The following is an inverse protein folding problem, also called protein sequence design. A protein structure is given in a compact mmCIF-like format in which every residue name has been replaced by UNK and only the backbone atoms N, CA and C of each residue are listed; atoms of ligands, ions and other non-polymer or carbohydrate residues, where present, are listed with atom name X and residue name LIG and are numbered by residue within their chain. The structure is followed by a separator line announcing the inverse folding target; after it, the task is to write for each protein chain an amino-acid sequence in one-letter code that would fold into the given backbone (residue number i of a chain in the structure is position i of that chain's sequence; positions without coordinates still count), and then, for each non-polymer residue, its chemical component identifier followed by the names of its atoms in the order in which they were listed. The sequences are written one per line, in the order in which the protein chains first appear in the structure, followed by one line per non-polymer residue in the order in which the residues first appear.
data_IF_959536728855
#
_entry.id   IF_959536728855
#
_cell.length_a   1.000
_cell.length_b   1.000
_cell.length_c   1.000
_cell.angle_alpha   90.00
_cell.angle_beta   90.00
_cell.angle_gamma   90.00
#
_symmetry.space_group_name_H-M   'P 1'
#
loop_
_entity.id
_entity.type
_entity.pdbx_description
1 polymer ?
#
# COMPACT_ATOMS: atom_id res chain seq x y z
N UNK A 1 5.30 -1.91 14.74
CA UNK A 1 5.27 -1.77 13.14
C UNK A 1 6.63 -2.27 12.84
N UNK A 2 6.54 -2.66 11.70
CA UNK A 2 8.04 -3.42 11.17
C UNK A 2 8.80 -2.64 10.90
N UNK A 3 8.50 -1.27 10.25
CA UNK A 3 9.16 0.04 9.85
C UNK A 3 10.18 -0.18 11.17
N UNK A 4 9.98 0.42 12.45
CA UNK A 4 10.56 0.65 13.41
C UNK A 4 11.42 -0.22 13.87
N UNK A 5 11.12 -1.70 14.22
CA UNK A 5 11.58 -3.05 14.00
C UNK A 5 13.00 -3.10 13.30
N UNK A 6 12.43 -2.64 12.03
CA UNK A 6 13.69 -3.07 11.10
C UNK A 6 14.85 -2.01 11.01
N UNK A 7 14.23 -0.61 11.24
CA UNK A 7 15.31 0.41 11.26
C UNK A 7 16.22 0.71 12.79
N UNK A 8 15.71 0.22 13.92
CA UNK A 8 15.91 0.29 14.71
C UNK A 8 16.76 -1.21 15.28
N UNK A 9 16.19 -2.29 14.51
CA UNK A 9 17.52 -3.74 15.05
C UNK A 9 18.73 -3.40 13.83
N UNK A 10 18.61 -2.18 12.81
CA UNK A 10 19.73 -2.32 11.73
C UNK A 10 20.57 -1.04 12.37
N UNK A 11 20.33 0.18 13.02
CA UNK A 11 20.92 0.93 14.25
C UNK A 11 22.02 0.14 14.82
N UNK A 12 21.01 -1.23 15.86
CA UNK A 12 21.91 -1.87 16.90
C UNK A 12 23.21 -2.02 16.48
N UNK A 13 23.02 -3.14 15.37
CA UNK A 13 23.78 -4.06 14.40
C UNK A 13 24.89 -3.07 13.82
N UNK A 14 24.73 -1.88 12.84
CA UNK A 14 25.30 -1.11 12.45
C UNK A 14 26.40 0.26 13.10
N UNK A 15 25.75 0.29 13.54
CA UNK A 15 25.36 1.54 14.21
C UNK A 15 25.27 3.12 13.28
N UNK A 16 24.53 2.37 12.63
CA UNK A 16 24.28 3.68 11.75
C UNK A 16 22.81 4.16 11.76
N UNK A 17 22.38 5.31 11.98
CA UNK A 17 21.41 5.76 12.34
C UNK A 17 20.33 5.94 11.07
N UNK A 18 19.14 5.51 11.32
CA UNK A 18 18.06 5.70 10.16
C UNK A 18 16.81 6.27 10.88
N UNK A 19 16.40 7.94 9.92
CA UNK A 19 15.57 8.54 10.05
C UNK A 19 14.28 7.98 8.97
N UNK A 20 13.46 8.13 9.98
CA UNK A 20 11.81 7.88 8.66
C UNK A 20 11.02 9.00 9.00
N UNK A 21 10.69 9.07 7.89
CA UNK A 21 8.91 9.87 7.63
C UNK A 21 8.31 8.91 6.81
N UNK A 22 7.13 8.62 7.34
CA UNK A 22 5.69 7.67 6.74
C UNK A 22 4.95 9.09 5.97
N UNK A 23 4.52 8.13 4.85
CA UNK A 23 3.71 8.83 3.76
C UNK A 23 2.75 7.92 2.63
N UNK A 24 1.97 8.75 2.58
CA UNK A 24 1.33 7.49 1.24
C UNK A 24 2.28 7.72 0.03
N UNK A 25 2.00 6.63 -0.66
CA UNK A 25 2.92 6.20 -2.11
C UNK A 25 3.35 7.36 -3.07
N UNK A 26 2.26 8.13 -3.35
CA UNK A 26 1.67 8.94 -4.17
C UNK A 26 2.42 10.42 -3.91
N UNK A 27 2.63 10.71 -2.43
CA UNK A 27 3.01 11.63 -2.01
C UNK A 27 4.64 11.41 -1.64
N UNK A 28 4.91 10.28 -1.25
CA UNK A 28 6.12 9.81 -1.81
C UNK A 28 7.17 10.22 -2.65
N UNK A 29 6.48 9.96 -3.97
CA UNK A 29 6.58 9.88 -5.13
C UNK A 29 7.07 11.69 -5.85
N UNK A 30 5.48 12.42 -5.06
CA UNK A 30 5.71 13.32 -4.87
C UNK A 30 6.85 14.65 -5.03
N UNK A 31 6.86 14.14 -3.61
CA UNK A 31 8.34 14.45 -2.94
C UNK A 31 9.64 14.59 -3.66
N UNK A 32 10.15 13.02 -4.05
CA UNK A 32 11.07 12.64 -4.57
C UNK A 32 10.97 13.25 -6.09
N UNK A 33 10.34 13.75 -6.80
CA UNK A 33 10.35 14.35 -8.10
C UNK A 33 10.55 15.61 -7.35
N UNK A 34 10.26 16.63 -6.41
CA UNK A 34 10.54 18.03 -6.21
C UNK A 34 12.05 17.72 -5.86
N UNK A 35 12.34 17.03 -5.05
CA UNK A 35 13.25 17.04 -4.52
C UNK A 35 14.66 16.68 -5.04
N UNK A 36 14.43 16.06 -6.88
CA UNK A 36 15.35 15.62 -7.63
C UNK A 36 16.36 15.92 -7.69
N UNK A 37 16.62 17.62 -8.17
CA UNK A 37 18.01 18.13 -8.01
C UNK A 37 18.45 18.16 -6.31
N UNK A 38 17.89 18.24 -5.43
CA UNK A 38 18.76 18.17 -4.25
C UNK A 38 17.96 17.31 -3.09
N UNK A 39 18.32 15.99 -3.40
CA UNK A 39 17.46 14.78 -2.36
C UNK A 39 18.20 15.04 -1.00
N UNK A 40 16.79 14.48 -0.36
CA UNK A 40 16.96 14.68 1.77
C UNK A 40 16.78 13.25 1.77
N UNK A 41 16.33 12.33 1.01
CA UNK A 41 16.60 10.77 1.43
C UNK A 41 17.50 10.21 0.78
N UNK A 42 17.56 8.85 1.35
CA UNK A 42 18.56 7.99 0.51
C UNK A 42 17.75 6.93 0.12
N UNK A 43 16.66 6.58 1.17
CA UNK A 43 15.62 5.21 0.18
C UNK A 43 14.10 5.43 0.55
N UNK A 44 13.56 5.35 -0.38
CA UNK A 44 12.38 5.23 -0.31
C UNK A 44 11.99 3.65 0.04
N UNK A 45 11.73 3.38 1.30
CA UNK A 45 11.30 1.90 1.70
C UNK A 45 9.79 1.51 2.20
N UNK A 46 9.10 0.92 1.15
CA UNK A 46 7.74 0.19 1.52
C UNK A 46 6.71 1.41 0.46
N UNK A 47 5.27 1.15 0.26
CA UNK A 47 4.45 1.54 -0.39
C UNK A 47 4.70 0.44 -1.73
N UNK A 48 3.72 0.96 -2.15
CA UNK A 48 2.89 0.04 -3.32
C UNK A 48 4.52 0.37 -4.65
N UNK A 49 4.25 -0.96 -5.99
CA UNK A 49 5.35 -0.76 -6.34
C UNK A 49 5.19 0.09 -7.90
N UNK A 50 3.84 0.18 -8.23
CA UNK A 50 3.21 1.28 -9.50
C UNK A 50 4.33 2.44 -9.30
N UNK A 51 4.28 3.36 -7.96
CA UNK A 51 4.97 4.43 -8.11
C UNK A 51 6.36 4.38 -7.70
N UNK A 52 7.20 3.57 -7.36
CA UNK A 52 8.44 2.62 -7.27
C UNK A 52 8.91 2.65 -8.63
N UNK A 53 8.12 2.11 -9.49
CA UNK A 53 8.28 1.24 -11.28
C UNK A 53 8.70 2.93 -12.25
N UNK A 54 7.39 3.93 -11.87
CA UNK A 54 7.00 5.14 -12.31
C UNK A 54 8.64 6.51 -11.59
N UNK A 55 8.98 5.92 -10.94
CA UNK A 55 10.41 6.69 -10.37
C UNK A 55 11.52 6.38 -11.17
N UNK A 56 11.46 4.60 -11.02
CA UNK A 56 12.49 4.38 -12.11
C UNK A 56 12.57 4.62 -13.49
N UNK A 57 11.07 4.74 -14.02
CA UNK A 57 11.02 5.39 -15.53
C UNK A 57 11.63 6.67 -15.54
N UNK A 58 10.99 7.68 -14.61
CA UNK A 58 11.64 9.16 -14.61
C UNK A 58 12.96 9.21 -13.82
N UNK A 59 14.00 8.08 -13.99
CA UNK A 59 15.40 8.17 -13.48
C UNK A 59 15.60 8.96 -12.07
N UNK A 60 14.63 8.92 -10.83
CA UNK A 60 14.26 9.30 -9.85
C UNK A 60 15.12 8.61 -8.44
N UNK A 61 15.42 7.31 -9.40
CA UNK A 61 16.05 6.19 -8.30
C UNK A 61 17.59 5.78 -9.01
N UNK A 62 18.30 5.44 -8.14
CA UNK A 62 19.54 4.74 -9.02
C UNK A 62 19.64 3.11 -9.08
N UNK A 63 20.33 2.38 -10.44
CA UNK A 63 20.13 1.25 -10.34
C UNK A 63 20.97 0.36 -9.10
N UNK A 64 20.73 -0.39 -8.61
CA UNK A 64 21.60 -1.49 -7.67
C UNK A 64 21.17 -2.97 -7.45
N UNK A 65 22.37 -3.29 -8.34
CA UNK A 65 21.72 -4.87 -7.89
C UNK A 65 22.64 -5.28 -6.54
N UNK A 66 21.55 -5.73 -5.50
CA UNK A 66 22.33 -6.43 -4.23
C UNK A 66 22.64 -7.96 -4.72
N UNK A 67 24.08 -8.13 -4.13
CA UNK A 67 24.69 -9.61 -4.05
C UNK A 67 23.55 -10.51 -3.45
N UNK A 68 22.49 -9.79 -2.42
CA UNK A 68 21.60 -10.88 -2.20
C UNK A 68 20.18 -11.23 -3.02
N UNK A 69 20.55 -10.60 -4.10
CA UNK A 69 19.14 -10.67 -5.03
C UNK A 69 18.51 -11.60 -5.14
N UNK A 70 19.81 -13.09 -5.26
CA UNK A 70 18.78 -14.15 -5.38
C UNK A 70 18.76 -15.20 -4.46
N UNK A 71 18.56 -14.71 -3.08
CA UNK A 71 18.33 -15.09 -2.22
C UNK A 71 16.37 -14.84 -2.18
N UNK A 72 16.10 -13.93 -2.73
CA UNK A 72 14.86 -13.07 -2.41
C UNK A 72 13.37 -13.95 -3.40
N UNK A 73 12.22 -14.07 -3.55
CA UNK A 73 11.16 -14.61 -4.49
C UNK A 73 11.54 -14.01 -5.74
N UNK A 74 11.19 -15.07 -6.38
CA UNK A 74 11.02 -15.08 -7.75
C UNK A 74 9.92 -13.45 -8.43
N UNK A 75 8.81 -12.88 -7.59
CA UNK A 75 8.28 -12.15 -7.74
C UNK A 75 9.16 -10.61 -7.50
N UNK A 76 9.64 -10.80 -6.52
CA UNK A 76 10.76 -9.38 -5.62
C UNK A 76 11.27 -9.39 -6.94
N UNK A 77 12.54 -10.72 -7.35
CA UNK A 77 13.37 -10.04 -8.43
C UNK A 77 13.09 -9.89 -10.01
N UNK A 78 11.80 -10.24 -10.59
CA UNK A 78 11.28 -9.93 -11.47
C UNK A 78 10.77 -8.86 -11.28
N UNK A 79 10.99 -7.82 -10.36
CA UNK A 79 10.59 -6.38 -10.48
C UNK A 79 11.68 -5.64 -10.47
N UNK A 80 13.02 -6.02 -10.05
CA UNK A 80 14.44 -5.75 -10.09
C UNK A 80 14.75 -5.85 -11.33
N UNK A 81 14.30 -7.03 -11.80
CA UNK A 81 14.83 -6.69 -13.38
C UNK A 81 14.21 -5.94 -14.56
N UNK A 82 12.90 -6.26 -14.47
CA UNK A 82 12.26 -5.40 -15.03
C UNK A 82 12.45 -3.81 -14.92
N UNK A 83 12.76 -3.26 -13.63
CA UNK A 83 13.20 -2.06 -13.25
C UNK A 83 14.65 -1.69 -13.56
N UNK A 84 15.40 -2.63 -14.05
CA UNK A 84 16.74 -2.23 -14.33
C UNK A 84 17.35 -2.28 -13.13
N UNK A 85 17.08 -2.83 -12.07
CA UNK A 85 17.20 -3.15 -10.94
C UNK A 85 17.16 -1.36 -9.71
N UNK A 86 15.77 -0.47 -10.31
CA UNK A 86 16.28 0.51 -9.96
C UNK A 86 15.14 0.51 -8.70
N UNK A 87 14.57 -0.36 -8.52
CA UNK A 87 13.84 -0.58 -7.39
C UNK A 87 13.48 -2.24 -7.61
N UNK A 88 13.31 -3.20 -5.85
CA UNK A 88 13.29 -4.71 -5.53
C UNK A 88 12.01 -5.05 -4.89
N UNK A 89 10.71 -6.04 -5.24
CA UNK A 89 9.72 -5.99 -4.09
C UNK A 89 10.87 -6.48 -2.46
N UNK A 90 9.91 -6.07 -1.79
CA UNK A 90 10.35 -6.52 -0.42
C UNK A 90 9.04 -6.78 0.38
N UNK A 91 8.08 -6.92 0.06
CA UNK A 91 6.71 -7.72 0.32
C UNK A 91 5.57 -7.77 -0.83
N UNK A 92 4.35 -8.73 -0.57
CA UNK A 92 3.13 -8.56 -1.43
C UNK A 92 1.77 -8.65 -0.59
N UNK A 93 0.70 -8.25 -1.29
CA UNK A 93 -0.44 -7.59 0.01
C UNK A 93 -1.50 -7.79 -0.90
N UNK A 94 -2.28 -8.46 -0.45
CA UNK A 94 -3.69 -8.91 -1.32
C UNK A 94 -4.58 -7.89 -1.37
N UNK A 95 -5.15 -6.73 -2.41
CA UNK A 95 -6.23 -6.38 -1.70
C UNK A 95 -7.37 -6.95 -1.19
N UNK A 96 -8.64 -6.14 -0.62
CA UNK A 96 -9.29 -6.74 -0.20
C UNK A 96 -10.67 -5.33 0.64
N UNK A 97 -11.44 -6.20 0.83
CA UNK A 97 -12.13 -5.37 1.84
C UNK A 97 -12.14 -5.91 3.61
N UNK A 98 -12.15 -4.90 4.54
CA UNK A 98 -11.92 -5.20 6.17
C UNK A 98 -13.06 -4.71 6.28
N UNK A 99 -14.24 -5.34 7.45
CA UNK A 99 -15.39 -5.13 8.13
C UNK A 99 -15.35 -5.05 9.42
N UNK A 100 -16.37 -4.40 9.86
CA UNK A 100 -16.56 -4.85 11.35
C UNK A 100 -17.25 -5.53 11.74
N UNK A 101 -17.34 -6.67 12.60
CA UNK A 101 -18.15 -8.40 12.62
C UNK A 101 -19.42 -7.51 13.67
N UNK A 102 -18.94 -6.73 14.89
CA UNK A 102 -20.07 -6.28 15.66
C UNK A 102 -20.71 -4.83 14.95
N UNK A 103 -20.54 -4.23 14.54
CA UNK A 103 -21.41 -3.21 13.72
C UNK A 103 -22.50 -3.72 12.54
N UNK A 104 -21.53 -4.78 11.55
CA UNK A 104 -22.89 -5.41 10.72
C UNK A 104 -23.89 -6.06 11.11
N UNK A 105 -23.25 -7.18 12.33
CA UNK A 105 -24.73 -8.17 13.07
C UNK A 105 -25.27 -6.89 13.99
N UNK A 106 -25.13 -5.57 14.97
CA UNK A 106 -25.72 -4.80 15.16
C UNK A 106 -26.88 -3.85 14.00
N UNK A 107 -26.64 -4.14 13.47
CA UNK A 107 -27.18 -3.07 12.32
C UNK A 107 -28.04 -4.46 11.31
N UNK A 108 -27.57 -6.01 11.44
CA UNK A 108 -28.40 -6.68 11.00
C UNK A 108 -27.73 -6.63 9.21
N UNK A 109 -27.18 -6.39 8.85
CA UNK A 109 -26.29 -6.20 7.74
C UNK A 109 -25.48 -7.09 7.01
N UNK A 110 -25.91 -7.50 5.87
CA UNK A 110 -24.82 -8.63 5.12
C UNK A 110 -23.46 -8.06 5.33
N UNK A 111 -22.53 -9.48 5.38
CA UNK A 111 -20.97 -9.27 5.23
C UNK A 111 -21.09 -9.05 3.43
N UNK A 112 -20.09 -7.87 2.98
CA UNK A 112 -20.11 -7.98 1.59
C UNK A 112 -18.88 -8.95 1.19
N UNK A 113 -18.94 -9.72 -0.17
CA UNK A 113 -18.44 -10.98 -1.10
C UNK A 113 -17.98 -10.26 -1.70
N UNK A 114 -18.43 -9.47 -3.04
CA UNK A 114 -18.24 -8.87 -4.33
C UNK A 114 -17.53 -7.17 -4.16
N UNK A 115 -17.12 -6.98 -4.84
CA UNK A 115 -17.17 -6.01 -5.28
C UNK A 115 -18.29 -4.94 -5.51
N UNK A 116 -19.05 -5.69 -6.16
CA UNK A 116 -20.21 -5.15 -6.55
C UNK A 116 -21.71 -4.58 -5.10
N UNK A 117 -20.80 -5.65 -4.03
CA UNK A 117 -21.52 -5.72 -2.96
C UNK A 117 -21.95 -4.26 -2.12
N UNK A 118 -20.55 -3.43 -2.44
CA UNK A 118 -20.21 -2.46 -1.75
C UNK A 118 -21.22 -0.77 -2.47
N UNK A 119 -22.01 -1.23 -3.47
CA UNK A 119 -22.81 -0.16 -4.21
C UNK A 119 -24.02 -0.46 -3.79
N UNK A 120 -24.91 -1.08 -2.85
CA UNK A 120 -25.82 -1.48 -2.22
C UNK A 120 -26.16 -0.44 -1.22
N UNK A 121 -27.54 0.26 -0.82
CA UNK A 121 -27.92 0.77 -0.25
C UNK A 121 -27.49 0.87 1.25
N UNK A 122 -27.51 -0.65 1.79
CA UNK A 122 -27.26 -0.93 3.20
C UNK A 122 -25.79 -0.55 3.42
N UNK A 123 -25.03 -0.25 2.98
CA UNK A 123 -23.40 0.22 3.24
C UNK A 123 -23.57 2.27 2.79
N UNK A 124 -24.56 2.91 2.25
CA UNK A 124 -24.46 4.17 2.05
C UNK A 124 -23.92 4.95 3.30
N UNK A 125 -22.94 5.77 3.62
CA UNK A 125 -21.68 6.37 3.69
C UNK A 125 -21.41 5.47 4.91
N UNK A 126 -20.93 4.02 4.80
CA UNK A 126 -20.27 3.48 5.55
C UNK A 126 -19.70 2.31 5.28
N UNK A 127 -18.93 2.85 4.35
CA UNK A 127 -17.21 2.78 3.04
C UNK A 127 -16.47 3.11 3.63
N UNK A 128 -15.13 3.02 3.64
CA UNK A 128 -13.88 3.84 3.61
C UNK A 128 -13.06 3.22 2.93
N UNK A 129 -12.29 4.28 2.10
CA UNK A 129 -10.84 4.06 0.80
C UNK A 129 -10.15 5.19 1.22
N UNK A 130 -8.84 4.93 1.17
CA UNK A 130 -7.87 5.91 0.72
C UNK A 130 -7.85 6.80 -0.81
N UNK A 131 -7.88 7.67 -0.21
CA UNK A 131 -7.50 8.74 -1.84
C UNK A 131 -6.52 8.03 -2.52
N UNK A 132 -7.26 7.58 -3.84
CA UNK A 132 -6.00 7.04 -5.25
C UNK A 132 -4.65 8.35 -5.48
N UNK A 133 -4.77 9.38 -5.66
CA UNK A 133 -4.05 10.38 -5.67
C UNK A 133 -2.50 10.14 -4.71
N UNK A 134 -3.29 10.20 -3.17
CA UNK A 134 -2.09 10.29 -1.80
C UNK A 134 -1.68 8.50 -1.96
N UNK A 135 -2.57 7.47 -1.86
CA UNK A 135 -2.07 6.32 -1.68
C UNK A 135 -2.45 5.53 -2.54
N UNK A 136 -1.13 4.40 -2.47
CA UNK A 136 -0.88 3.37 -3.45
C UNK A 136 -2.30 2.38 -2.99
N UNK A 137 -2.61 2.13 -1.95
CA UNK A 137 -3.83 1.22 -1.51
C UNK A 137 -5.10 1.18 -2.49
N UNK A 138 -5.34 2.66 -2.79
CA UNK A 138 -6.29 3.24 -3.20
C UNK A 138 -6.10 3.20 -4.43
N UNK A 139 -4.72 3.29 -5.41
CA UNK A 139 -4.62 3.24 -6.36
C UNK A 139 -4.58 2.11 -7.09
N UNK A 140 -4.55 1.11 -5.92
CA UNK A 140 -3.96 -0.53 -6.51
C UNK A 140 -5.94 -0.97 -6.98
N UNK A 141 -6.18 -0.17 -5.88
CA UNK A 141 -7.75 -0.33 -5.86
C UNK A 141 -8.40 0.24 -7.18
N UNK A 142 -8.30 1.04 -7.62
CA UNK A 142 -8.51 1.91 -9.17
C UNK A 142 -8.10 1.00 -10.14
N UNK A 143 -6.95 0.38 -10.21
CA UNK A 143 -6.03 -0.47 -11.31
C UNK A 143 -6.98 -1.91 -11.42
N UNK A 144 -7.28 -2.43 -10.31
CA UNK A 144 -7.74 -3.84 -10.14
C UNK A 144 -8.99 -3.82 -10.64
N UNK A 145 -10.08 -2.76 -10.32
CA UNK A 145 -10.98 -2.93 -11.15
C UNK A 145 -11.25 -2.30 -12.17
N UNK A 146 -10.50 -1.52 -12.90
CA UNK A 146 -10.14 -1.55 -14.43
C UNK A 146 -10.00 -2.99 -15.02
N UNK A 147 -8.80 -3.45 -14.24
CA UNK A 147 -8.58 -4.70 -14.98
C UNK A 147 -10.06 -5.46 -14.73
N UNK A 148 -10.77 -5.71 -14.02
CA UNK A 148 -12.32 -6.59 -13.71
C UNK A 148 -12.98 -6.16 -14.76
N UNK A 149 -13.55 -4.82 -14.59
CA UNK A 149 -14.31 -4.31 -15.49
C UNK A 149 -14.69 -3.53 -16.57
N UNK A 150 -13.04 -3.36 -16.94
CA UNK A 150 -12.95 -2.56 -18.27
C UNK A 150 -13.03 -1.04 -17.42
N UNK A 151 -12.54 -0.07 -18.23
CA UNK A 151 -12.10 1.69 -18.14
C UNK A 151 -13.18 2.19 -17.65
N UNK A 152 -14.20 2.10 -18.76
CA UNK A 152 -15.69 2.39 -18.59
C UNK A 152 -16.46 1.98 -17.35
N UNK A 153 -16.25 0.55 -17.34
CA UNK A 153 -17.05 -0.03 -16.07
C UNK A 153 -16.70 0.08 -14.96
N UNK A 154 -15.51 0.54 -14.78
CA UNK A 154 -14.69 0.52 -13.69
C UNK A 154 -14.84 1.94 -13.07
N UNK A 155 -15.28 3.13 -13.64
CA UNK A 155 -15.60 4.63 -13.13
C UNK A 155 -17.02 4.58 -13.18
N UNK A 156 -17.97 3.95 -14.01
CA UNK A 156 -19.71 4.17 -13.65
C UNK A 156 -19.52 2.97 -12.03
N UNK A 157 -18.88 1.85 -11.53
CA UNK A 157 -19.00 1.30 -10.46
C UNK A 157 -18.50 1.96 -9.67
N UNK A 158 -17.24 2.99 -9.80
CA UNK A 158 -16.25 4.05 -8.69
C UNK A 158 -17.62 5.33 -8.91
N UNK A 159 -18.17 5.69 -9.63
CA UNK A 159 -19.30 6.84 -8.83
C UNK A 159 -20.21 6.47 -8.47
N UNK A 160 -20.97 4.91 -8.28
CA UNK A 160 -21.80 4.53 -7.52
C UNK A 160 -21.36 4.31 -6.13
N UNK A 161 -19.74 3.51 -6.26
CA UNK A 161 -19.55 3.55 -4.68
C UNK A 161 -19.08 4.63 -4.18
N UNK A 162 -18.80 5.86 -5.16
CA UNK A 162 -18.94 7.35 -4.13
C UNK A 162 -19.55 7.36 -3.16
N UNK A 163 -21.78 7.07 -3.76
CA UNK A 163 -22.55 7.45 -2.70
C UNK A 163 -22.24 6.49 -1.60
N UNK A 164 -21.73 5.79 -1.30
CA UNK A 164 -21.32 4.68 0.02
C UNK A 164 -20.18 5.06 0.85
N UNK A 165 -19.34 5.81 -0.04
CA UNK A 165 -18.08 6.54 0.78
C UNK A 165 -18.25 7.66 1.55
N UNK A 166 -18.12 6.99 3.26
CA UNK A 166 -18.30 8.32 3.88
C UNK A 166 -16.93 9.57 4.00
N UNK A 167 -15.93 8.62 3.79
CA UNK A 167 -14.68 9.32 3.80
C UNK A 167 -13.56 8.77 2.87
N UNK A 168 -12.94 9.79 2.29
CA UNK A 168 -11.21 9.16 1.54
C UNK A 168 -10.41 10.18 2.18
N UNK A 169 -9.15 8.67 2.95
CA UNK A 169 -8.17 9.01 3.61
C UNK A 169 -7.14 9.31 3.53
N UNK A 170 -6.18 10.06 3.59
CA UNK A 170 -4.75 10.15 3.08
C UNK A 170 -4.31 8.91 2.59
N UNK A 171 -3.99 8.16 3.97
CA UNK A 171 -2.99 7.10 4.12
C UNK A 171 -3.88 5.25 3.81
N UNK A 172 -3.13 4.52 3.17
CA UNK A 172 -3.82 3.24 2.74
C UNK A 172 -4.18 2.62 3.79
N UNK A 173 -3.31 2.61 5.28
CA UNK A 173 -4.33 1.14 6.00
C UNK A 173 -4.76 2.10 7.23
N UNK A 174 -5.11 3.75 7.21
CA UNK A 174 -6.21 4.65 7.81
C UNK A 174 -7.65 3.68 7.74
N UNK A 175 -8.47 3.47 6.78
CA UNK A 175 -9.37 2.92 6.46
C UNK A 175 -9.78 1.55 7.38
N UNK A 176 -8.91 0.90 7.25
CA UNK A 176 -9.07 -0.60 8.15
C UNK A 176 -8.78 -0.21 9.55
N UNK A 177 -7.89 1.02 9.92
CA UNK A 177 -8.11 1.14 11.64
C UNK A 177 -8.93 1.85 11.79
N UNK A 178 -9.98 2.63 11.11
CA UNK A 178 -11.30 3.22 11.43
C UNK A 178 -12.37 2.39 11.40
N UNK A 179 -12.34 1.32 10.57
CA UNK A 179 -13.48 0.28 10.94
C UNK A 179 -13.23 -0.92 11.77
N UNK A 180 -11.95 -0.39 12.11
CA UNK A 180 -11.57 -1.36 13.80
C UNK A 180 -12.19 -0.78 14.83
N UNK A 181 -12.06 0.90 14.77
CA UNK A 181 -12.42 1.56 15.76
C UNK A 181 -14.15 1.74 15.67
N UNK A 182 -14.70 1.16 14.62
CA UNK A 182 -16.25 1.40 14.44
C UNK A 182 -16.48 2.45 14.46
N UNK A 183 -15.85 3.04 13.60
CA UNK A 183 -16.08 4.75 12.77
C UNK A 183 -16.64 4.46 11.44
N UNK A 184 -16.80 2.99 11.14
CA UNK A 184 -17.05 2.81 9.47
C UNK A 184 -17.82 1.53 9.76
N UNK A 185 -18.36 0.39 8.67
CA UNK A 185 -18.75 -0.68 8.88
C UNK A 185 -17.71 -1.64 7.76
N UNK A 186 -17.09 -0.82 6.52
CA UNK A 186 -16.02 -1.47 5.75
C UNK A 186 -15.15 -0.54 5.44
N UNK A 187 -14.45 -1.24 5.30
CA UNK A 187 -12.81 -0.65 4.65
C UNK A 187 -12.18 -1.58 3.38
N UNK A 188 -11.90 -0.01 2.33
CA UNK A 188 -11.22 -1.07 0.95
C UNK A 188 -10.06 -0.73 1.19
N UNK A 189 -9.05 -2.10 1.56
CA UNK A 189 -7.69 -2.05 2.11
C UNK A 189 -7.07 -3.32 1.57
N UNK A 190 -5.64 -2.99 2.14
CA UNK A 190 -4.84 -4.48 2.21
C UNK A 190 -5.32 -5.36 3.09
N UNK A 191 -5.67 -6.80 3.38
CA UNK A 191 -6.16 -7.73 3.90
C UNK A 191 -5.20 -8.11 5.04
N UNK A 192 -4.06 -7.46 5.10
CA UNK A 192 -2.88 -7.71 5.77
C UNK A 192 -2.97 -6.61 7.21
N UNK A 193 -3.67 -5.54 7.03
CA UNK A 193 -4.16 -4.24 7.57
C UNK A 193 -5.50 -4.66 8.49
N UNK A 194 -5.98 -5.64 7.84
CA UNK A 194 -7.37 -5.93 8.59
C UNK A 194 -7.08 -7.14 9.42
N UNK A 195 -6.20 -7.92 9.17
CA UNK A 195 -5.77 -9.32 9.83
C UNK A 195 -4.50 -8.96 11.42
N UNK A 196 -3.86 -7.49 10.87
CA UNK A 196 -2.88 -6.89 12.08
C UNK A 196 -4.09 -6.26 13.25
N UNK A 197 -5.41 -5.77 12.90
CA UNK A 197 -6.11 -5.14 13.57
C UNK A 197 -6.94 -5.95 14.31
N UNK A 198 -6.83 -7.43 14.12
CA UNK A 198 -8.11 -8.51 14.63
C UNK A 198 -6.78 -8.94 15.37
N UNK A 199 -5.50 -9.27 14.83
CA UNK A 199 -4.73 -9.78 15.92
C UNK A 199 -4.31 -8.51 17.29
N UNK A 200 -4.84 -7.49 17.28
CA UNK A 200 -4.84 -6.57 18.51
C UNK A 200 -6.36 -6.79 19.01
N UNK A 201 -7.01 -7.45 19.23
CA UNK A 201 -7.59 -7.58 19.76
C UNK A 201 -9.15 -6.96 18.73
N UNK A 202 -9.59 -6.33 17.97
CA UNK A 202 -10.37 -5.36 17.05
C UNK A 202 -11.52 -6.32 16.40
N UNK A 203 -12.95 -6.34 16.44
CA UNK A 203 -14.36 -6.63 16.31
C UNK A 203 -13.77 -6.82 14.71
N UNK A 204 -13.00 -7.05 13.69
CA UNK A 204 -12.84 -7.05 12.47
C UNK A 204 -12.16 -8.32 11.67
N UNK A 205 -12.96 -8.49 10.52
CA UNK A 205 -12.23 -9.36 9.82
C UNK A 205 -12.23 -8.99 8.09
N UNK A 206 -11.50 -9.99 7.49
CA UNK A 206 -11.31 -9.54 6.06
C UNK A 206 -12.14 -10.08 4.74
N UNK A 207 -12.02 -9.92 3.76
CA UNK A 207 -12.50 -10.93 2.82
C UNK A 207 -12.10 -10.72 1.48
N UNK A 208 -11.67 -11.26 0.63
CA UNK A 208 -11.14 -11.29 -0.56
C UNK A 208 -12.56 -11.81 -1.74
N UNK A 209 -12.42 -10.27 -2.39
CA UNK A 209 -13.49 -9.87 -3.64
C UNK A 209 -14.08 -11.22 -4.59
N UNK A 210 -15.33 -11.25 -4.58
CA UNK A 210 -16.17 -12.68 -5.26
C UNK A 210 -15.34 -12.69 -7.14
N UNK A 211 -15.67 -11.31 -7.41
CA UNK A 211 -15.19 -11.24 -8.89
C UNK A 211 -13.40 -11.10 -9.17
N UNK A 212 -12.59 -11.31 -7.97
CA UNK A 212 -11.32 -11.27 -8.05
C UNK A 212 -10.39 -10.17 -7.49
N UNK A 213 -9.28 -10.23 -6.91
CA UNK A 213 -8.60 -8.48 -6.53
C UNK A 213 -7.16 -8.73 -6.69
N UNK A 214 -7.06 -7.52 -7.00
CA UNK A 214 -5.39 -6.72 -7.19
C UNK A 214 -4.64 -7.16 -6.18
N UNK A 215 -3.47 -7.30 -5.88
CA UNK A 215 -2.10 -7.28 -5.26
C UNK A 215 -1.33 -6.15 -5.21
N UNK A 216 -0.68 -5.80 -4.35
CA UNK A 216 0.67 -5.09 -4.46
C UNK A 216 1.84 -5.63 -4.21
N UNK A 217 2.97 -5.26 -4.86
CA UNK A 217 4.25 -5.95 -4.58
C UNK A 217 4.89 -4.76 -3.64
N UNK A 218 4.64 -4.55 -2.68
CA UNK A 218 5.37 -3.47 -2.12
C UNK A 218 7.06 -3.47 -2.02
N UNK A 219 7.91 -2.04 -2.60
CA UNK A 219 8.93 -2.06 -2.73
C UNK A 219 9.83 -1.32 -2.00
N UNK A 220 11.14 -1.39 -1.99
CA UNK A 220 12.35 -0.39 -1.88
C UNK A 220 13.20 0.19 -2.75
N UNK A 221 13.94 1.47 -2.74
CA UNK A 221 14.60 1.84 -3.79
C UNK A 221 15.58 3.02 -3.34
N UNK A 222 16.84 2.93 -3.76
CA UNK A 222 17.43 3.72 -3.85
C UNK A 222 17.80 5.23 -3.97
N UNK A 223 17.49 5.87 -3.93
CA UNK A 223 17.21 7.14 -4.51
C UNK A 223 18.52 7.75 -5.68
N UNK A 224 17.56 8.63 -6.79
CA UNK A 224 19.24 9.03 -7.11
C UNK A 224 19.79 10.39 -6.97
N UNK A 225 20.99 10.30 -6.82
CA UNK A 225 21.99 11.41 -5.91
C UNK A 225 21.70 11.07 -4.38
N UNK A 226 21.38 10.02 -3.82
CA UNK A 226 21.21 9.46 -2.16
C UNK A 226 22.57 10.06 -1.71
N UNK A 227 22.80 10.92 -0.36
CA UNK A 227 24.22 11.55 -0.06
C UNK A 227 24.80 10.74 0.92
N UNK A 228 23.75 9.83 1.03
CA UNK A 228 24.75 8.92 2.52
C UNK A 228 24.49 7.01 1.75
N UNK A 229 24.97 7.19 -0.04
CA UNK A 229 24.70 5.60 -0.73
C UNK A 229 25.50 4.56 0.20
N UNK A 230 26.89 4.78 0.57
CA UNK A 230 27.28 3.56 1.15
C UNK A 230 26.40 2.87 2.36
N UNK A 231 25.63 4.05 3.24
CA UNK A 231 24.88 3.31 4.43
C UNK A 231 23.39 2.72 3.53
N UNK A 232 22.98 3.50 2.47
CA UNK A 232 21.51 3.53 1.59
C UNK A 232 22.14 1.91 1.07
N UNK A 233 23.17 1.10 0.67
CA UNK A 233 23.33 0.34 -0.22
C UNK A 233 23.29 -1.33 0.95
N UNK A 234 24.04 -0.53 2.40
CA UNK A 234 23.99 -1.62 3.78
C UNK A 234 22.31 -1.82 4.35
N UNK A 235 21.61 -1.08 4.17
CA UNK A 235 19.88 -1.02 4.75
C UNK A 235 19.40 -1.84 3.59
N UNK A 236 19.74 -1.35 2.73
CA UNK A 236 19.34 -2.09 1.40
C UNK A 236 19.14 -3.54 1.24
N UNK A 237 20.65 -4.25 1.43
CA UNK A 237 20.99 -5.51 1.97
C UNK A 237 20.48 -6.26 3.23
N UNK A 238 19.93 -5.36 4.33
CA UNK A 238 19.49 -5.87 5.66
C UNK A 238 18.12 -6.50 5.56
#
# INVERSE_FOLDING_TARGET
DWCNLMSTTFERQTGIRVTMTQRGSGETMAQIRAEAANPRADIWWGGTGDPHLQAAEAGLTQPYRSPTIEKLHPWARRQAEQSGYRTVGIYAGMLGMAYNTEILARKRVAVPRCWRDLVRPEYRDEVQMSNPASSGTAYTAVATLVQLFGEEGAFDYLKQLHRNVSQYTRSGPAPARNTARGETMIAITFLHDGAMNKKRGFPVAGVAPCEGTGYEIGSMSIIAGARNLASAKRFYEF
#
